data_IF_760463647677
#
_entry.id   IF_760463647677
#
_cell.length_a   1.000
_cell.length_b   1.000
_cell.length_c   1.000
_cell.angle_alpha   90.00
_cell.angle_beta   90.00
_cell.angle_gamma   90.00
#
_symmetry.space_group_name_H-M   'P 1'
#
loop_
_entity.id
_entity.type
_entity.pdbx_description
1 polymer ?
#
# COMPACT_ATOMS: atom_id res chain seq x y z
N UNK A 1 13.84 67.86 -25.16
CA UNK A 1 12.49 66.59 -25.72
C UNK A 1 13.00 64.92 -25.07
N UNK A 2 14.27 64.94 -24.87
CA UNK A 2 15.19 63.55 -24.57
C UNK A 2 14.56 62.91 -22.97
N UNK A 3 14.34 63.57 -21.98
CA UNK A 3 13.60 63.57 -20.84
C UNK A 3 12.60 62.88 -20.49
N UNK A 4 11.79 62.52 -21.27
CA UNK A 4 10.47 61.90 -21.33
C UNK A 4 10.45 60.66 -22.37
N UNK A 5 11.49 60.71 -23.29
CA UNK A 5 11.26 59.41 -23.69
C UNK A 5 12.45 58.23 -22.95
N UNK A 6 13.58 58.71 -22.48
CA UNK A 6 14.04 58.00 -21.41
C UNK A 6 13.40 57.30 -20.13
N UNK A 7 12.42 58.47 -19.65
CA UNK A 7 11.55 58.04 -18.42
C UNK A 7 10.82 56.83 -18.79
N UNK A 8 9.61 57.33 -19.81
CA UNK A 8 9.28 55.88 -20.63
C UNK A 8 9.51 54.75 -20.85
N UNK A 9 11.02 54.92 -21.33
CA UNK A 9 11.77 53.31 -21.13
C UNK A 9 12.09 53.09 -19.76
N UNK A 10 12.42 53.69 -18.95
CA UNK A 10 12.45 53.18 -17.83
C UNK A 10 11.36 52.69 -16.89
N UNK A 11 10.38 52.98 -17.00
CA UNK A 11 9.14 52.87 -16.72
C UNK A 11 8.76 50.96 -17.36
N UNK A 12 8.57 50.99 -18.46
CA UNK A 12 8.37 49.89 -19.46
C UNK A 12 9.20 48.68 -18.64
N UNK A 13 10.93 49.08 -18.67
CA UNK A 13 11.82 47.86 -17.82
C UNK A 13 11.46 47.29 -16.42
N UNK A 14 11.03 48.37 -15.86
CA UNK A 14 10.63 48.29 -14.50
C UNK A 14 9.61 47.28 -14.40
N UNK A 15 8.61 47.83 -15.34
CA UNK A 15 7.19 46.90 -15.11
C UNK A 15 7.36 45.24 -16.06
N UNK A 16 8.52 45.59 -16.97
CA UNK A 16 8.76 43.92 -17.70
C UNK A 16 9.50 42.86 -16.53
N UNK A 17 10.18 43.93 -15.69
CA UNK A 17 10.80 42.89 -14.72
C UNK A 17 10.10 42.31 -13.48
N UNK A 18 9.17 43.44 -13.52
CA UNK A 18 8.59 42.90 -12.47
C UNK A 18 7.33 42.17 -12.97
N UNK A 19 6.71 41.73 -13.69
CA UNK A 19 6.29 40.81 -14.59
C UNK A 19 6.82 39.61 -14.33
N UNK A 20 8.00 39.46 -15.30
CA UNK A 20 8.78 38.25 -15.44
C UNK A 20 9.42 37.72 -13.98
N UNK A 21 9.17 38.75 -13.10
CA UNK A 21 9.39 37.84 -11.42
C UNK A 21 8.01 37.26 -11.19
N UNK A 22 7.09 37.88 -11.52
CA UNK A 22 5.72 37.51 -10.90
C UNK A 22 5.27 36.05 -11.53
N UNK A 23 5.34 36.08 -12.95
CA UNK A 23 5.32 34.64 -14.12
C UNK A 23 6.74 33.43 -13.82
N UNK A 24 7.98 33.73 -13.09
CA UNK A 24 8.77 33.06 -12.50
C UNK A 24 8.35 32.10 -11.25
N UNK A 25 7.98 33.16 -10.04
CA UNK A 25 7.65 32.96 -9.09
C UNK A 25 6.27 31.67 -8.89
N UNK A 26 5.37 31.59 -10.50
CA UNK A 26 4.54 31.04 -10.23
C UNK A 26 4.62 29.20 -11.43
N UNK A 27 5.42 30.01 -12.21
CA UNK A 27 5.68 28.77 -12.75
C UNK A 27 7.28 27.78 -11.50
N UNK A 28 7.67 28.66 -10.83
CA UNK A 28 8.48 27.75 -9.53
C UNK A 28 7.38 27.18 -8.99
N UNK A 29 6.61 27.69 -8.27
CA UNK A 29 5.45 26.77 -7.35
C UNK A 29 4.67 25.89 -7.93
N UNK A 30 4.65 26.25 -9.29
CA UNK A 30 3.38 24.96 -10.30
C UNK A 30 4.44 24.04 -10.34
N UNK A 31 6.11 23.93 -10.57
CA UNK A 31 6.86 22.54 -10.71
C UNK A 31 7.35 22.24 -9.69
N UNK A 32 7.24 22.77 -8.32
CA UNK A 32 7.47 22.22 -7.06
C UNK A 32 6.35 21.39 -6.88
N UNK A 33 5.07 21.79 -6.64
CA UNK A 33 3.64 20.91 -6.39
C UNK A 33 3.66 19.57 -7.45
N UNK A 34 4.05 20.09 -8.97
CA UNK A 34 4.24 18.57 -9.93
C UNK A 34 5.38 17.66 -9.12
N UNK A 35 6.33 17.91 -9.10
CA UNK A 35 7.40 17.24 -8.33
C UNK A 35 7.03 16.71 -6.84
N UNK A 36 6.97 17.30 -5.98
CA UNK A 36 6.22 16.89 -4.86
C UNK A 36 5.08 15.49 -5.64
N UNK A 37 4.42 16.17 -5.86
CA UNK A 37 2.85 14.96 -6.09
C UNK A 37 3.51 13.72 -6.91
N UNK A 38 4.30 14.12 -7.82
CA UNK A 38 4.74 13.11 -8.27
C UNK A 38 5.90 11.80 -7.56
N UNK A 39 6.75 12.54 -6.82
CA UNK A 39 7.69 11.77 -5.59
C UNK A 39 6.50 10.89 -4.61
N UNK A 40 5.42 11.81 -4.24
CA UNK A 40 4.71 10.94 -3.38
C UNK A 40 3.56 9.63 -3.88
N UNK A 41 3.72 9.79 -5.11
CA UNK A 41 2.90 9.13 -5.93
C UNK A 41 3.83 7.60 -7.04
N UNK A 42 5.14 7.83 -6.39
CA UNK A 42 6.39 6.73 -6.77
C UNK A 42 6.51 6.38 -5.41
N UNK A 43 6.60 6.93 -4.39
CA UNK A 43 6.81 6.07 -3.11
C UNK A 43 5.79 5.33 -2.99
N UNK A 44 4.71 6.00 -2.91
CA UNK A 44 3.25 4.77 -3.13
C UNK A 44 3.33 3.51 -3.91
N UNK A 45 3.85 3.84 -5.13
CA UNK A 45 4.07 2.77 -6.05
C UNK A 45 5.37 1.52 -5.43
N UNK A 46 6.31 2.49 -5.35
CA UNK A 46 7.52 1.30 -4.67
C UNK A 46 7.27 0.65 -3.40
N UNK A 47 6.34 1.11 -2.98
CA UNK A 47 5.95 0.85 -1.43
C UNK A 47 5.19 -0.48 -1.72
N UNK A 48 4.09 -0.12 -2.64
CA UNK A 48 3.22 -1.24 -3.42
C UNK A 48 4.00 -2.56 -3.98
N UNK A 49 5.13 -2.06 -4.77
CA UNK A 49 6.12 -2.82 -5.56
C UNK A 49 6.44 -3.86 -4.35
N UNK A 50 7.17 -3.53 -3.54
CA UNK A 50 8.02 -4.39 -2.39
C UNK A 50 7.08 -4.67 -1.29
N UNK A 51 5.70 -4.84 -1.21
CA UNK A 51 4.73 -5.09 -0.40
C UNK A 51 4.02 -6.27 -1.45
N UNK A 52 4.86 -7.88 -0.86
CA UNK A 52 3.92 -8.88 -1.36
C UNK A 52 4.08 -10.42 -0.64
N UNK A 53 2.97 -11.09 -0.13
CA UNK A 53 3.11 -12.73 0.32
C UNK A 53 2.01 -13.69 -0.44
N UNK A 54 2.57 -14.66 0.22
CA UNK A 54 1.98 -16.02 -0.14
C UNK A 54 1.63 -17.07 0.54
N UNK A 55 0.59 -17.13 0.58
CA UNK A 55 -0.20 -18.78 1.35
C UNK A 55 0.42 -19.93 1.10
N UNK A 56 1.55 -20.59 1.68
CA UNK A 56 2.25 -21.79 1.33
C UNK A 56 2.01 -23.33 2.17
N UNK A 57 0.37 -23.13 2.48
CA UNK A 57 0.40 -24.45 3.11
C UNK A 57 -0.27 -25.25 2.03
N UNK A 58 -0.41 -26.58 2.51
CA UNK A 58 -0.99 -27.81 1.53
C UNK A 58 -2.15 -27.76 1.26
N UNK A 59 -2.78 -27.79 0.04
CA UNK A 59 -4.09 -27.38 0.26
C UNK A 59 -4.69 -28.34 0.62
N UNK A 60 -4.53 -30.05 0.40
CA UNK A 60 -4.83 -30.70 1.12
C UNK A 60 -5.31 -30.95 2.47
N UNK A 61 -4.13 -30.58 3.30
CA UNK A 61 -4.27 -30.75 4.49
C UNK A 61 -4.10 -29.45 5.28
N UNK A 62 -4.92 -28.87 5.78
CA UNK A 62 -4.87 -27.45 6.54
C UNK A 62 -4.80 -28.00 8.24
N UNK A 63 -3.82 -27.58 8.91
CA UNK A 63 -3.30 -28.18 10.22
C UNK A 63 -4.44 -27.52 10.90
N UNK A 64 -5.25 -28.15 11.96
CA UNK A 64 -6.07 -27.77 12.82
C UNK A 64 -5.41 -28.00 14.68
N UNK A 65 -5.59 -26.83 15.44
CA UNK A 65 -4.98 -26.90 16.55
C UNK A 65 -6.27 -26.37 17.34
N UNK A 66 -7.10 -27.61 18.48
CA UNK A 66 -7.99 -27.10 19.24
C UNK A 66 -9.24 -26.34 17.95
N UNK A 67 -9.50 -25.46 18.34
CA UNK A 67 -10.62 -24.43 17.36
C UNK A 67 -10.08 -23.65 16.17
N UNK A 68 -8.51 -23.62 15.86
CA UNK A 68 -7.87 -22.87 15.10
C UNK A 68 -7.19 -23.40 13.71
N UNK A 69 -7.63 -23.24 12.47
CA UNK A 69 -7.20 -23.77 11.45
C UNK A 69 -5.83 -22.81 11.11
N UNK A 70 -4.75 -23.05 10.69
CA UNK A 70 -3.68 -22.49 10.65
C UNK A 70 -3.19 -22.14 9.27
N UNK A 71 -2.93 -21.23 8.89
CA UNK A 71 -2.47 -20.25 7.34
C UNK A 71 -1.08 -20.04 7.60
N UNK A 72 0.00 -20.38 6.88
CA UNK A 72 1.22 -19.96 6.70
C UNK A 72 1.23 -18.83 5.93
N UNK A 73 1.52 -17.83 5.88
CA UNK A 73 2.06 -16.47 5.20
C UNK A 73 3.46 -16.30 5.12
N UNK A 74 3.76 -16.26 4.23
CA UNK A 74 5.38 -16.00 3.73
C UNK A 74 5.30 -14.67 2.75
N UNK A 75 6.17 -13.92 3.44
CA UNK A 75 6.76 -12.30 3.20
C UNK A 75 7.88 -12.49 2.20
N UNK A 76 7.26 -12.52 0.30
CA UNK A 76 7.45 -12.75 -0.55
C UNK A 76 7.98 -11.17 -1.36
N UNK A 77 7.48 -10.43 -0.55
CA UNK A 77 8.17 -8.86 -1.26
C UNK A 77 9.50 -8.28 -0.41
N UNK A 78 9.70 -7.01 -1.22
CA UNK A 78 11.09 -6.47 -0.65
C UNK A 78 11.40 -5.78 0.63
N UNK A 79 10.11 -5.25 1.43
CA UNK A 79 9.94 -4.62 2.60
C UNK A 79 9.27 -5.66 3.52
N UNK A 80 9.79 -5.17 4.95
CA UNK A 80 9.02 -6.03 6.10
C UNK A 80 7.16 -5.49 6.25
N UNK A 81 6.79 -6.74 6.72
CA UNK A 81 5.51 -7.01 6.42
C UNK A 81 4.92 -6.89 7.62
N UNK A 82 3.94 -5.68 8.08
CA UNK A 82 3.18 -5.66 9.21
C UNK A 82 1.84 -6.72 9.43
N UNK A 83 1.81 -7.77 10.31
CA UNK A 83 0.79 -8.58 10.55
C UNK A 83 0.16 -8.29 11.18
N UNK A 84 -1.17 -7.80 11.44
CA UNK A 84 -1.89 -7.32 12.45
C UNK A 84 -3.64 -7.70 11.98
N UNK A 85 -4.39 -7.45 12.82
CA UNK A 85 -5.99 -7.61 12.37
C UNK A 85 -6.97 -6.72 12.26
N UNK A 86 -5.92 -4.88 11.92
CA UNK A 86 -6.40 -4.21 11.84
C UNK A 86 -5.91 -4.07 10.08
N UNK A 87 -4.68 -4.39 9.66
CA UNK A 87 -3.46 -4.99 8.45
C UNK A 87 -4.08 -5.74 7.59
N UNK A 88 -4.81 -6.61 7.79
CA UNK A 88 -5.33 -7.80 6.98
C UNK A 88 -6.84 -8.17 7.58
N UNK A 89 -7.84 -8.33 6.17
CA UNK A 89 -8.50 -8.79 6.25
C UNK A 89 -8.85 -9.90 5.23
N UNK A 90 -9.68 -11.07 6.31
CA UNK A 90 -9.62 -13.01 5.95
C UNK A 90 -11.29 -12.94 5.45
N UNK A 91 -11.11 -13.71 4.97
CA UNK A 91 -12.59 -13.94 3.67
C UNK A 91 -12.26 -15.64 3.68
N UNK A 92 -13.58 -16.46 4.03
CA UNK A 92 -12.77 -17.67 3.62
C UNK A 92 -14.78 -18.25 2.58
N UNK A 93 -14.54 -18.38 1.22
CA UNK A 93 -16.14 -18.80 0.70
C UNK A 93 -16.47 -17.50 0.51
N UNK A 94 -16.01 -16.14 0.27
CA UNK A 94 -16.16 -14.78 0.21
C UNK A 94 -16.94 -14.39 1.35
N UNK A 95 -17.39 -15.09 2.50
CA UNK A 95 -18.19 -14.14 3.59
C UNK A 95 -16.42 -13.73 4.29
N UNK A 96 -16.49 -12.57 5.13
CA UNK A 96 -15.68 -11.59 6.34
C UNK A 96 -15.24 -12.16 7.32
N UNK A 97 -14.07 -13.23 7.90
CA UNK A 97 -13.91 -13.66 9.18
C UNK A 97 -14.19 -12.26 10.12
N UNK A 98 -14.68 -12.02 10.85
CA UNK A 98 -14.55 -11.10 12.14
C UNK A 98 -13.31 -11.21 12.74
N UNK A 99 -12.52 -9.41 13.38
CA UNK A 99 -11.49 -9.45 13.20
C UNK A 99 -11.21 -9.98 14.74
N UNK A 100 -11.82 -10.30 15.65
CA UNK A 100 -11.91 -11.23 17.04
C UNK A 100 -11.60 -13.17 16.67
N UNK A 101 -11.56 -13.06 15.48
CA UNK A 101 -12.04 -14.69 15.32
C UNK A 101 -10.40 -14.88 14.47
N UNK A 102 -9.81 -14.50 13.98
CA UNK A 102 -8.51 -14.78 14.04
C UNK A 102 -7.35 -13.63 14.10
N UNK A 103 -5.92 -14.68 14.51
CA UNK A 103 -4.88 -13.56 15.10
C UNK A 103 -3.39 -14.01 14.30
N UNK A 104 -2.68 -13.27 14.36
CA UNK A 104 -1.32 -14.02 13.41
C UNK A 104 -0.18 -13.81 14.45
N UNK A 105 0.79 -15.07 14.43
CA UNK A 105 1.88 -15.00 15.66
C UNK A 105 2.98 -14.43 15.94
N UNK A 106 3.01 -13.75 14.71
CA UNK A 106 3.41 -12.33 14.58
C UNK A 106 3.55 -11.34 14.12
N UNK A 107 3.42 -9.71 15.08
CA UNK A 107 2.61 -8.71 14.65
C UNK A 107 3.73 -7.98 13.04
N UNK A 108 4.53 -8.96 13.10
CA UNK A 108 5.72 -8.39 11.37
C UNK A 108 6.82 -9.63 11.27
N UNK A 109 6.40 -9.54 10.18
CA UNK A 109 7.66 -10.51 9.32
C UNK A 109 8.58 -9.59 8.67
N UNK A 110 9.96 -10.22 8.70
CA UNK A 110 10.91 -9.86 7.85
C UNK A 110 10.93 -10.46 6.52
N UNK A 111 11.82 -9.67 5.38
CA UNK A 111 11.97 -10.32 4.06
C UNK A 111 11.89 -11.81 4.32
N UNK A 112 11.30 -12.85 3.41
CA UNK A 112 11.41 -14.03 3.27
C UNK A 112 11.02 -14.60 4.21
N UNK A 113 10.74 -14.06 5.65
CA UNK A 113 10.05 -14.63 7.11
C UNK A 113 8.43 -15.03 6.65
N UNK A 114 8.27 -16.23 7.88
CA UNK A 114 7.21 -16.45 7.39
C UNK A 114 6.34 -16.37 9.26
N UNK A 115 4.73 -16.11 9.16
CA UNK A 115 3.96 -16.30 9.83
C UNK A 115 2.97 -17.55 9.74
N UNK A 116 2.38 -17.21 10.87
CA UNK A 116 0.96 -18.32 11.33
C UNK A 116 0.13 -17.49 11.51
N UNK A 117 -0.93 -17.73 10.60
CA UNK A 117 -2.27 -16.81 10.65
C UNK A 117 -3.46 -18.22 10.82
N UNK A 118 -3.94 -17.92 12.70
CA UNK A 118 -5.11 -18.43 13.15
C UNK A 118 -6.32 -18.29 12.80
N UNK A 119 -6.85 -18.97 12.49
CA UNK A 119 -8.50 -18.65 12.15
C UNK A 119 -9.37 -19.52 12.88
N UNK A 120 -10.18 -18.68 13.91
CA UNK A 120 -11.26 -19.58 14.97
C UNK A 120 -12.57 -20.03 14.03
N UNK A 121 -13.10 -20.11 13.29
CA UNK A 121 -14.11 -20.55 12.46
C UNK A 121 -14.74 -21.79 12.12
N UNK A 122 -15.70 -22.53 11.80
CA UNK A 122 -16.39 -23.37 11.70
C UNK A 122 -15.94 -23.52 9.61
N UNK A 123 -15.66 -24.51 9.58
CA UNK A 123 -15.53 -24.95 7.84
C UNK A 123 -15.84 -26.34 7.39
N UNK A 124 -17.20 -26.18 6.94
CA UNK A 124 -17.54 -27.80 6.58
C UNK A 124 -16.64 -28.63 6.11
N UNK A 125 -17.03 -29.79 5.70
CA UNK A 125 -16.03 -30.43 4.95
C UNK A 125 -16.71 -30.27 3.24
N UNK A 126 -15.14 -30.15 2.60
CA UNK A 126 -15.44 -29.76 0.89
C UNK A 126 -14.17 -29.10 0.67
N UNK A 127 -14.38 -28.29 -0.56
CA UNK A 127 -13.24 -26.97 -1.23
C UNK A 127 -13.47 -26.22 -1.04
N UNK A 128 -12.84 -25.35 -0.65
CA UNK A 128 -12.98 -23.84 0.22
C UNK A 128 -12.03 -23.03 -0.54
N UNK A 129 -12.33 -21.99 -0.20
CA UNK A 129 -11.07 -20.91 -0.53
C UNK A 129 -11.32 -19.91 0.76
N UNK A 130 -10.07 -19.99 0.99
CA UNK A 130 -9.10 -18.85 2.04
C UNK A 130 -8.90 -17.25 0.62
N UNK A 131 -9.47 -16.19 0.95
CA UNK A 131 -8.57 -15.20 0.57
C UNK A 131 -8.21 -14.19 1.62
N UNK A 132 -6.99 -14.03 1.82
CA UNK A 132 -6.46 -12.78 2.74
C UNK A 132 -6.03 -11.19 1.77
N UNK A 133 -6.84 -9.96 2.06
CA UNK A 133 -6.43 -9.18 1.79
C UNK A 133 -5.23 -8.73 2.89
N UNK A 134 -4.26 -8.67 2.11
CA UNK A 134 -3.43 -7.26 3.24
C UNK A 134 -2.89 -5.90 2.94
N UNK A 135 -2.20 -5.69 3.48
CA UNK A 135 -1.47 -4.16 2.96
C UNK A 135 -1.36 -3.68 1.93
N UNK A 136 -1.51 -2.18 1.43
CA UNK A 136 -2.07 -1.56 -0.08
C UNK A 136 -2.96 -2.28 -0.71
N UNK A 137 -4.10 -2.74 -0.62
CA UNK A 137 -4.89 -3.95 -1.39
C UNK A 137 -4.37 -5.45 -2.11
N UNK A 138 -3.04 -5.51 -2.06
CA UNK A 138 -2.59 -6.78 -2.27
C UNK A 138 -3.59 -8.09 -1.14
N UNK A 139 -3.92 -8.95 -2.11
CA UNK A 139 -4.78 -10.06 -1.81
C UNK A 139 -4.37 -11.29 -2.25
N UNK A 140 -4.33 -12.26 -2.03
CA UNK A 140 -4.24 -13.94 -2.20
C UNK A 140 -5.32 -14.76 -2.11
N UNK A 141 -5.36 -15.75 -3.21
CA UNK A 141 -6.62 -16.48 -2.85
C UNK A 141 -6.18 -18.11 -2.70
N UNK A 142 -6.23 -19.05 -1.89
CA UNK A 142 -6.01 -19.96 -1.87
C UNK A 142 -6.60 -21.35 -1.41
N UNK A 143 -6.83 -22.23 -2.23
CA UNK A 143 -8.65 -22.97 -2.33
C UNK A 143 -7.66 -24.40 -1.78
N UNK A 144 -7.97 -25.01 -1.13
CA UNK A 144 -7.84 -26.19 0.50
C UNK A 144 -8.75 -26.16 0.64
N UNK A 145 -8.59 -28.04 0.68
CA UNK A 145 -10.03 -29.29 0.87
C UNK A 145 -9.64 -29.23 2.83
N UNK A 146 -10.97 -29.40 3.12
CA UNK A 146 -11.14 -30.07 4.48
C UNK A 146 -11.94 -31.35 4.74
#
# INVERSE_FOLDING_TARGET
>A
MGFSLTGTHVIFFVAAVIIAGMVSGVFIAVTMNITTSLSNRGERVAEQLDTDFDIINDPNIIPLSGSYYHFYLKNIGGARLTTTNQTFQIFIDGELIGISQYYFENTSIPIEGITTLYVNTSIASGDHALRVVGPQAIDKEFTFKK
#
